data_IF_968971659801
#
_entry.id   IF_968971659801
#
_cell.length_a   1.000
_cell.length_b   1.000
_cell.length_c   1.000
_cell.angle_alpha   90.00
_cell.angle_beta   90.00
_cell.angle_gamma   90.00
#
_symmetry.space_group_name_H-M   'P 1'
#
loop_
_entity.id
_entity.type
_entity.pdbx_description
1 polymer ?
#
# COMPACT_ATOMS: atom_id res chain seq x y z
N UNK A 1 10.83 5.59 50.16
CA UNK A 1 11.41 6.10 50.67
C UNK A 1 13.03 5.88 50.16
N UNK A 2 13.76 7.37 50.37
CA UNK A 2 15.46 6.41 49.91
C UNK A 2 16.18 4.72 50.57
N UNK A 3 16.40 4.34 50.32
CA UNK A 3 17.04 3.42 50.78
C UNK A 3 17.43 3.74 52.12
N UNK A 4 17.46 2.49 53.62
CA UNK A 4 17.86 2.96 54.98
C UNK A 4 19.49 2.90 54.94
N UNK A 5 19.93 1.66 53.75
CA UNK A 5 21.85 1.81 53.74
C UNK A 5 22.42 2.76 52.96
N UNK A 6 21.59 3.13 52.54
CA UNK A 6 22.24 4.53 51.09
C UNK A 6 20.81 5.25 50.98
N UNK A 7 21.21 6.26 51.60
CA UNK A 7 19.70 7.38 51.34
C UNK A 7 20.20 8.11 49.97
N UNK A 8 21.19 8.49 49.42
CA UNK A 8 21.36 8.69 47.92
C UNK A 8 21.20 7.55 46.95
N UNK A 9 21.07 6.55 47.48
CA UNK A 9 20.35 5.43 46.53
C UNK A 9 18.69 4.90 46.79
N UNK A 10 18.18 4.62 45.44
CA UNK A 10 16.60 4.14 45.48
C UNK A 10 16.67 3.21 46.42
N UNK A 11 15.53 3.36 47.15
CA UNK A 11 15.07 1.82 47.83
C UNK A 11 15.20 0.68 46.81
N UNK A 12 15.43 -0.51 47.49
CA UNK A 12 15.00 -1.79 46.52
C UNK A 12 13.80 -1.72 45.68
N UNK A 13 12.54 -1.38 47.08
CA UNK A 13 11.12 -1.50 46.06
C UNK A 13 11.07 -0.39 45.37
N UNK A 14 11.79 0.73 45.54
CA UNK A 14 11.77 1.39 43.94
C UNK A 14 12.02 1.14 42.93
N UNK A 15 13.46 0.22 43.00
CA UNK A 15 14.21 -0.22 41.61
C UNK A 15 13.32 -1.36 41.31
N UNK A 16 12.79 -1.83 42.04
CA UNK A 16 11.64 -3.23 41.36
C UNK A 16 10.36 -2.67 40.45
N UNK A 17 9.95 -1.71 41.12
CA UNK A 17 8.96 -0.87 40.64
C UNK A 17 8.89 0.14 39.49
N UNK A 18 10.36 0.61 39.65
CA UNK A 18 10.84 1.17 38.16
C UNK A 18 11.44 -0.17 37.48
N UNK A 19 11.52 -1.00 37.52
CA UNK A 19 12.08 -2.30 36.43
C UNK A 19 10.77 -2.64 35.85
N UNK A 20 9.46 -3.22 36.70
CA UNK A 20 8.41 -3.37 36.72
C UNK A 20 7.35 -2.34 35.24
N UNK A 21 7.48 -1.35 35.95
CA UNK A 21 6.98 -0.40 34.86
C UNK A 21 7.86 -0.31 33.45
N UNK A 22 9.00 0.01 33.73
CA UNK A 22 10.02 -0.47 31.90
C UNK A 22 9.55 -1.26 31.70
N UNK A 23 9.54 -2.86 32.07
CA UNK A 23 9.28 -4.11 31.50
C UNK A 23 7.59 -3.80 30.93
N UNK A 24 6.71 -3.30 31.31
CA UNK A 24 5.44 -3.05 30.84
C UNK A 24 5.15 -1.89 29.76
N UNK A 25 6.22 -0.65 29.67
CA UNK A 25 5.89 -0.33 28.81
C UNK A 25 6.67 -0.65 27.25
N UNK A 26 7.86 -1.34 27.78
CA UNK A 26 8.37 -2.37 26.55
C UNK A 26 7.40 -3.19 25.86
N UNK A 27 7.01 -4.11 26.48
CA UNK A 27 5.83 -4.98 26.42
C UNK A 27 4.92 -4.49 25.40
N UNK A 28 4.37 -2.73 25.69
CA UNK A 28 3.25 -2.15 25.05
C UNK A 28 3.71 -1.24 23.56
N UNK A 29 4.55 -1.28 23.50
CA UNK A 29 5.72 -0.82 22.49
C UNK A 29 5.87 -2.03 21.50
N UNK A 30 6.42 -3.19 22.50
CA UNK A 30 6.67 -4.26 21.43
C UNK A 30 5.83 -4.62 20.55
N UNK A 31 4.42 -4.78 21.46
CA UNK A 31 2.85 -5.02 21.04
C UNK A 31 2.36 -4.34 19.74
N UNK A 32 2.77 -3.01 19.52
CA UNK A 32 2.58 -1.71 18.79
C UNK A 32 3.26 -2.04 17.49
N UNK A 33 4.60 -2.70 17.60
CA UNK A 33 5.54 -2.25 16.89
C UNK A 33 5.53 -3.97 15.68
N UNK A 34 4.97 -4.79 16.23
CA UNK A 34 4.91 -6.57 15.61
C UNK A 34 4.31 -6.29 14.44
N UNK A 35 3.31 -5.24 14.53
CA UNK A 35 2.44 -5.05 13.40
C UNK A 35 2.56 -4.04 12.29
N UNK A 36 3.64 -2.94 12.70
CA UNK A 36 4.44 -1.87 12.24
C UNK A 36 3.03 -0.48 11.76
N UNK A 37 2.08 -0.73 12.28
CA UNK A 37 1.34 0.23 12.20
C UNK A 37 1.11 1.33 13.05
N UNK A 38 1.26 2.64 12.80
CA UNK A 38 1.60 3.85 13.36
C UNK A 38 0.76 3.92 14.27
N UNK A 39 0.81 4.80 15.40
CA UNK A 39 -0.43 5.14 16.10
C UNK A 39 -1.56 5.60 15.26
N UNK A 40 -1.08 7.01 14.66
CA UNK A 40 -2.05 8.02 13.74
C UNK A 40 -3.05 7.09 12.83
N UNK A 41 -2.11 5.99 12.46
CA UNK A 41 -3.23 4.90 11.55
C UNK A 41 -4.44 4.00 12.72
N UNK A 42 -3.79 3.73 13.78
CA UNK A 42 -4.55 2.96 14.31
C UNK A 42 -5.72 3.93 14.94
N UNK A 43 -5.61 5.48 15.08
CA UNK A 43 -6.95 6.26 15.31
C UNK A 43 -7.68 6.48 14.27
N UNK A 44 -7.54 5.95 12.92
CA UNK A 44 -8.06 5.98 11.80
C UNK A 44 -8.67 4.67 11.55
N UNK A 45 -8.50 3.38 12.78
CA UNK A 45 -9.17 2.61 12.44
C UNK A 45 -7.84 1.24 11.86
N UNK A 46 -6.81 1.31 11.68
CA UNK A 46 -6.13 0.54 11.54
C UNK A 46 -5.56 -0.64 12.45
N UNK A 47 -5.84 -2.21 11.74
CA UNK A 47 -5.93 -3.13 12.60
C UNK A 47 -4.50 -4.15 11.99
N UNK A 48 -4.01 -5.68 12.44
CA UNK A 48 -3.34 -6.09 11.51
C UNK A 48 -4.22 -6.67 10.88
N UNK A 49 -3.65 -6.75 9.14
CA UNK A 49 -3.94 -7.15 8.38
C UNK A 49 -5.58 -6.31 7.76
N UNK A 50 -6.15 -5.35 8.68
CA UNK A 50 -6.55 -4.02 8.10
C UNK A 50 -5.73 -2.90 8.32
N UNK A 51 -5.93 -2.32 6.93
CA UNK A 51 -5.51 -1.06 6.60
C UNK A 51 -6.61 0.40 6.81
N UNK A 52 -5.79 1.52 7.35
CA UNK A 52 -7.03 2.37 8.19
C UNK A 52 -7.80 2.51 7.09
N UNK A 53 -9.33 3.36 7.43
CA UNK A 53 -10.37 3.75 6.72
C UNK A 53 -10.34 5.24 5.68
N UNK A 54 -9.30 5.90 6.62
CA UNK A 54 -8.81 7.14 5.82
C UNK A 54 -7.63 7.60 6.09
N UNK A 55 -7.43 8.99 5.66
CA UNK A 55 -6.39 9.55 4.75
C UNK A 55 -5.18 9.28 4.55
N UNK A 56 -3.94 8.78 3.83
CA UNK A 56 -2.65 8.99 2.77
C UNK A 56 -2.41 7.26 2.54
N UNK A 57 -3.15 6.40 3.80
CA UNK A 57 -2.82 4.62 3.55
C UNK A 57 -3.50 4.05 3.56
N UNK A 58 -5.26 4.79 3.17
CA UNK A 58 -6.20 3.97 3.26
C UNK A 58 -6.15 3.51 1.90
N UNK A 59 -6.92 2.24 1.89
CA UNK A 59 -6.88 1.26 0.98
C UNK A 59 -8.34 1.92 -0.01
N UNK A 60 -7.82 2.36 -1.47
CA UNK A 60 -8.32 3.02 -2.62
C UNK A 60 -9.11 1.80 -3.29
N UNK A 61 -10.39 2.17 -3.33
CA UNK A 61 -11.47 1.32 -4.32
C UNK A 61 -10.68 0.91 -5.36
N UNK A 62 -11.01 -0.54 -5.95
CA UNK A 62 -10.33 -1.02 -6.99
C UNK A 62 -11.01 -0.04 -8.81
N UNK A 63 -12.32 0.50 -8.23
CA UNK A 63 -12.62 1.34 -9.10
C UNK A 63 -12.03 2.51 -9.08
N UNK A 64 -11.93 2.96 -7.99
CA UNK A 64 -11.27 4.47 -7.63
C UNK A 64 -9.69 4.43 -8.35
N UNK A 65 -8.99 3.47 -8.25
CA UNK A 65 -7.95 3.01 -8.50
C UNK A 65 -7.60 3.05 -10.03
N UNK A 66 -8.53 2.61 -10.53
CA UNK A 66 -8.47 2.55 -11.99
C UNK A 66 -8.88 3.55 -12.38
N UNK A 67 -9.45 4.26 -12.17
CA UNK A 67 -9.94 6.00 -12.48
C UNK A 67 -8.67 6.73 -12.85
N UNK A 68 -8.48 6.87 -11.55
CA UNK A 68 -7.07 7.42 -11.47
C UNK A 68 -5.89 7.05 -11.96
N UNK A 69 -5.68 5.55 -12.37
CA UNK A 69 -4.37 5.66 -13.38
C UNK A 69 -5.03 5.80 -15.09
N UNK A 70 -6.32 5.85 -15.18
CA UNK A 70 -6.34 6.07 -16.55
C UNK A 70 -6.61 7.49 -16.68
N UNK A 71 -6.70 8.73 -15.68
CA UNK A 71 -6.77 10.14 -15.42
C UNK A 71 -5.41 10.70 -15.62
N UNK A 72 -4.55 9.92 -14.77
CA UNK A 72 -2.68 9.95 -14.88
C UNK A 72 -2.55 9.64 -16.42
N UNK A 73 -2.36 8.67 -17.28
CA UNK A 73 -2.37 8.18 -18.98
C UNK A 73 -2.67 9.39 -19.48
N UNK A 74 -3.93 10.12 -19.01
CA UNK A 74 -4.11 11.21 -20.11
C UNK A 74 -3.36 12.20 -20.03
N UNK A 75 -3.43 12.65 -18.30
CA UNK A 75 -2.68 14.34 -17.99
C UNK A 75 -1.11 13.38 -18.68
N UNK A 76 -0.30 12.45 -18.90
CA UNK A 76 0.88 12.36 -19.35
C UNK A 76 0.48 12.51 -20.53
N UNK A 77 0.16 12.05 -21.69
CA UNK A 77 0.22 12.26 -22.71
C UNK A 77 -0.11 13.90 -23.22
N UNK A 78 -1.36 14.52 -22.24
CA UNK A 78 -0.95 16.34 -22.75
C UNK A 78 0.21 16.78 -21.98
N UNK A 79 0.86 16.47 -21.41
CA UNK A 79 2.30 16.82 -21.52
C UNK A 79 3.54 16.53 -22.51
N UNK A 80 3.38 15.31 -22.81
CA UNK A 80 4.09 14.81 -23.94
C UNK A 80 3.99 15.53 -24.92
N UNK A 81 2.13 15.71 -25.48
CA UNK A 81 2.14 16.55 -26.59
C UNK A 81 2.32 17.97 -26.36
N UNK A 82 2.27 18.84 -25.15
CA UNK A 82 2.83 20.28 -24.77
C UNK A 82 4.49 20.14 -24.89
N UNK A 83 5.01 19.41 -24.68
CA UNK A 83 6.65 19.39 -24.84
C UNK A 83 7.29 18.46 -26.40
N UNK A 84 6.05 18.20 -27.27
CA UNK A 84 6.20 18.43 -28.74
C UNK A 84 7.21 16.59 -28.51
N UNK A 85 6.95 16.50 -27.58
CA UNK A 85 7.66 15.03 -28.15
C UNK A 85 6.43 13.38 -28.63
N UNK A 86 5.65 13.96 -29.49
CA UNK A 86 5.17 13.18 -30.25
C UNK A 86 5.83 11.84 -30.96
N UNK A 87 6.11 10.54 -30.79
CA UNK A 87 6.36 10.04 -31.76
C UNK A 87 5.00 9.51 -32.76
N UNK A 88 5.52 10.62 -33.98
CA UNK A 88 4.86 10.48 -34.71
C UNK A 88 4.58 8.97 -35.65
N UNK A 89 3.53 8.23 -34.97
CA UNK A 89 3.14 6.88 -35.52
C UNK A 89 2.07 7.12 -36.34
N UNK A 90 1.84 7.77 -37.39
CA UNK A 90 0.88 7.71 -38.55
C UNK A 90 1.59 6.84 -39.35
N UNK A 91 1.44 5.06 -39.54
CA UNK A 91 0.53 5.19 -40.81
C UNK A 91 -0.95 4.48 -40.76
N UNK A 92 -1.37 4.97 -41.13
CA UNK A 92 -2.81 5.06 -41.71
C UNK A 92 -2.92 3.36 -42.28
N UNK A 93 -3.30 2.59 -42.21
CA UNK A 93 -4.17 1.41 -42.90
C UNK A 93 -5.01 1.45 -43.06
N UNK A 94 -5.33 2.06 -44.21
CA UNK A 94 -7.23 2.80 -44.75
C UNK A 94 -7.67 1.17 -45.05
N UNK A 95 -8.71 0.83 -44.83
CA UNK A 95 -9.70 0.16 -45.02
C UNK A 95 -9.61 -0.58 -46.94
N UNK A 96 -8.71 -2.12 -45.70
CA UNK A 96 -9.21 -3.13 -47.35
C UNK A 96 -10.04 -4.28 -46.28
N UNK A 97 -11.09 -3.94 -46.55
CA UNK A 97 -12.19 -5.26 -46.81
C UNK A 97 -12.03 -6.29 -47.76
N UNK A 98 -11.43 -7.34 -47.31
CA UNK A 98 -11.17 -8.53 -48.00
C UNK A 98 -10.59 -9.86 -47.15
N UNK A 99 -11.59 -10.55 -46.95
CA UNK A 99 -11.36 -12.52 -47.14
C UNK A 99 -9.86 -13.08 -45.99
N UNK A 100 -10.48 -13.17 -44.67
CA UNK A 100 -10.02 -14.11 -44.59
C UNK A 100 -10.56 -14.19 -42.96
N UNK A 101 -11.25 -15.69 -42.91
CA UNK A 101 -12.08 -16.00 -41.45
C UNK A 101 -12.86 -17.03 -41.83
N UNK A 102 -12.98 -17.76 -42.57
CA UNK A 102 -13.72 -19.16 -43.02
C UNK A 102 -12.82 -19.98 -42.81
N UNK A 103 -11.82 -20.19 -42.70
CA UNK A 103 -10.82 -21.15 -42.48
C UNK A 103 -10.90 -21.47 -41.20
N UNK A 104 -10.80 -21.26 -39.80
CA UNK A 104 -10.67 -21.35 -38.60
C UNK A 104 -11.67 -22.65 -38.07
N UNK A 105 -13.39 -22.69 -38.93
CA UNK A 105 -13.80 -23.63 -38.22
C UNK A 105 -13.99 -25.35 -38.86
N UNK A 106 -12.91 -24.75 -39.84
CA UNK A 106 -12.60 -27.21 -39.89
C UNK A 106 -11.64 -27.91 -39.67
N UNK A 107 -10.87 -27.32 -38.91
CA UNK A 107 -10.02 -28.46 -38.78
C UNK A 107 -10.38 -29.12 -36.86
N UNK A 108 -11.24 -28.85 -36.37
CA UNK A 108 -11.67 -29.60 -35.35
C UNK A 108 -12.55 -30.57 -35.32
N UNK A 109 -12.60 -31.33 -36.62
CA UNK A 109 -12.87 -32.51 -36.58
C UNK A 109 -12.09 -33.77 -37.20
N UNK A 110 -11.05 -33.75 -37.44
CA UNK A 110 -10.00 -35.29 -36.86
C UNK A 110 -9.11 -35.23 -36.39
N UNK A 111 -9.11 -35.62 -35.44
CA UNK A 111 -8.53 -36.79 -34.60
C UNK A 111 -8.99 -38.09 -34.36
N UNK A 112 -8.99 -39.16 -34.74
CA UNK A 112 -9.06 -40.63 -34.51
C UNK A 112 -7.49 -40.93 -35.13
#
# INVERSE_FOLDING_TARGET
MPSVKNPNGMSKLRASARSMKAKKTQRQISAQNQNKISRKDVARGARPGLLPNSGPRAKLSGKKARKLEKKMGYALKRKMDAEGIVEMTDVVETDAKADVGESAAAEDMEIQ
#
